data_IF_886703844559
#
_entry.id   IF_886703844559
#
_cell.length_a   1.000
_cell.length_b   1.000
_cell.length_c   1.000
_cell.angle_alpha   90.00
_cell.angle_beta   90.00
_cell.angle_gamma   90.00
#
_symmetry.space_group_name_H-M   'P 1'
#
loop_
_entity.id
_entity.type
_entity.pdbx_description
1 polymer ?
#
# COMPACT_ATOMS: atom_id res chain seq x y z
N UNK A 1 -2.47 8.52 7.48
CA UNK A 1 -2.91 8.60 6.39
C UNK A 1 -4.43 7.06 6.47
N UNK A 2 -5.20 7.61 5.80
CA UNK A 2 -6.32 5.94 6.26
C UNK A 2 -5.97 5.49 4.49
N UNK A 3 -6.39 4.51 4.31
CA UNK A 3 -6.16 3.73 2.67
C UNK A 3 -6.55 2.55 2.75
N UNK A 4 -7.06 1.83 1.81
CA UNK A 4 -7.73 0.58 1.27
C UNK A 4 -6.41 -0.32 0.66
N UNK A 5 -5.56 -0.08 1.36
CA UNK A 5 -4.18 -1.28 0.74
C UNK A 5 -4.49 -2.80 0.98
N UNK A 6 -5.04 -2.96 2.51
CA UNK A 6 -5.52 -4.24 3.34
C UNK A 6 -6.53 -4.72 2.21
N UNK A 7 -7.88 -4.26 1.73
CA UNK A 7 -8.83 -4.50 1.02
C UNK A 7 -8.13 -5.08 -0.22
N UNK A 8 -7.71 -4.26 -0.92
CA UNK A 8 -7.25 -4.27 -2.03
C UNK A 8 -5.77 -5.20 -1.86
N UNK A 9 -5.45 -5.76 -0.82
CA UNK A 9 -4.56 -7.11 -1.13
C UNK A 9 -5.14 -8.45 -1.13
N UNK A 10 -6.70 -8.16 0.04
CA UNK A 10 -7.46 -9.74 -0.34
C UNK A 10 -7.69 -9.62 -1.46
N UNK A 11 -8.37 -8.24 -2.14
CA UNK A 11 -9.39 -8.96 -3.19
C UNK A 11 -8.27 -9.42 -4.61
N UNK A 12 -6.90 -9.71 -4.14
CA UNK A 12 -5.87 -10.20 -4.95
C UNK A 12 -5.20 -11.45 -4.34
N UNK A 13 -5.54 -11.79 -3.37
CA UNK A 13 -5.28 -12.77 -2.29
C UNK A 13 -3.79 -12.79 -2.11
N UNK A 14 -3.07 -11.36 -1.82
CA UNK A 14 -1.87 -11.10 -1.84
C UNK A 14 -1.96 -10.86 -0.29
N UNK A 15 -0.56 -11.30 0.01
CA UNK A 15 -0.34 -11.21 1.55
C UNK A 15 0.72 -9.90 1.64
N UNK A 16 0.88 -9.39 3.16
CA UNK A 16 1.82 -8.35 2.99
C UNK A 16 3.30 -8.01 2.80
N UNK A 17 3.58 -9.45 3.06
CA UNK A 17 5.06 -9.65 2.56
C UNK A 17 4.88 -9.85 0.65
N UNK A 18 3.97 -10.42 0.25
CA UNK A 18 3.82 -10.45 -1.22
C UNK A 18 4.60 -8.93 -1.88
N UNK A 19 3.16 -8.13 -1.39
CA UNK A 19 3.14 -7.07 -1.63
C UNK A 19 4.19 -6.13 -1.57
N UNK A 20 5.14 -6.37 0.00
CA UNK A 20 6.39 -5.61 0.12
C UNK A 20 7.49 -6.12 -1.10
N UNK A 21 7.91 -7.06 -1.37
CA UNK A 21 8.67 -7.72 -2.51
C UNK A 21 8.28 -6.74 -3.57
N UNK A 22 7.11 -6.54 -4.26
CA UNK A 22 6.49 -5.97 -5.49
C UNK A 22 7.27 -4.72 -4.90
N UNK A 23 6.89 -3.89 -4.43
CA UNK A 23 7.07 -1.96 -4.59
C UNK A 23 8.40 -2.31 -3.33
N UNK A 24 8.98 -3.05 -3.19
CA UNK A 24 10.57 -2.97 -2.62
C UNK A 24 10.98 -2.44 -1.63
N UNK A 25 9.79 -2.84 -0.39
CA UNK A 25 10.23 -2.38 1.03
C UNK A 25 10.06 -3.83 1.91
N UNK A 26 10.08 -3.42 3.28
CA UNK A 26 10.20 -4.37 4.34
C UNK A 26 8.75 -4.54 4.33
N UNK A 27 8.45 -5.77 4.90
CA UNK A 27 6.82 -6.26 5.25
C UNK A 27 6.48 -4.83 6.37
N UNK A 28 7.35 -4.64 7.46
CA UNK A 28 7.10 -3.66 8.41
C UNK A 28 6.32 -2.71 8.17
N UNK A 29 6.91 -2.06 7.22
CA UNK A 29 6.70 -0.92 6.17
C UNK A 29 5.16 -1.05 6.03
N UNK A 30 4.98 -2.06 5.17
CA UNK A 30 3.83 -2.19 4.73
C UNK A 30 2.64 -2.20 5.70
N UNK A 31 2.94 -2.91 6.93
CA UNK A 31 2.20 -3.07 8.11
C UNK A 31 1.91 -2.00 8.82
N UNK A 32 3.42 -0.98 8.64
CA UNK A 32 2.94 0.28 9.69
C UNK A 32 1.82 1.25 8.81
N UNK A 33 2.00 1.23 7.60
CA UNK A 33 0.98 2.15 6.27
C UNK A 33 -0.46 2.07 6.89
N UNK A 34 -0.45 0.19 6.60
CA UNK A 34 -1.61 -0.27 6.58
C UNK A 34 -2.60 0.04 8.14
N UNK A 35 -1.40 -0.04 9.17
CA UNK A 35 -2.05 0.41 10.34
C UNK A 35 -2.06 2.40 10.98
N UNK A 36 -1.95 2.85 9.60
CA UNK A 36 -1.94 4.38 9.37
C UNK A 36 -1.21 5.13 10.44
N UNK A 37 -0.26 4.32 10.73
CA UNK A 37 1.26 5.20 11.18
C UNK A 37 1.98 5.54 10.73
N UNK A 38 2.15 5.11 9.36
CA UNK A 38 3.47 5.55 8.76
C UNK A 38 3.09 5.69 7.16
N UNK A 39 3.18 6.97 6.70
CA UNK A 39 2.74 7.59 5.74
C UNK A 39 3.93 6.91 3.91
N UNK A 40 3.56 6.68 3.35
CA UNK A 40 4.70 6.06 2.47
C UNK A 40 5.24 7.47 1.56
N UNK A 41 6.31 7.36 1.36
CA UNK A 41 6.49 8.09 0.46
C UNK A 41 6.04 8.30 -0.99
N UNK A 42 6.61 9.63 -1.67
CA UNK A 42 5.70 9.90 -2.88
C UNK A 42 6.38 8.21 -4.00
N UNK A 43 7.50 8.40 -4.00
CA UNK A 43 7.82 7.05 -4.85
C UNK A 43 7.44 5.73 -4.46
N UNK A 44 6.71 5.28 -3.27
CA UNK A 44 6.01 4.38 -2.84
C UNK A 44 4.65 4.11 -3.20
N UNK A 45 4.32 5.22 -3.10
CA UNK A 45 2.51 5.59 -3.50
C UNK A 45 2.79 5.07 -4.68
N UNK A 46 3.41 5.61 -5.32
CA UNK A 46 3.23 5.67 -7.11
C UNK A 46 3.63 4.00 -7.86
N UNK A 47 4.67 3.63 -6.68
CA UNK A 47 4.91 1.86 -6.76
C UNK A 47 3.15 1.03 -6.59
N UNK A 48 2.62 1.56 -5.47
CA UNK A 48 1.35 0.81 -5.12
C UNK A 48 0.74 1.34 -5.95
N UNK A 49 0.46 2.39 -6.85
CA UNK A 49 -0.74 2.74 -7.37
C UNK A 49 -0.31 1.69 -8.38
N UNK A 50 0.93 1.67 -9.24
CA UNK A 50 1.07 0.80 -10.52
C UNK A 50 0.60 -0.72 -10.25
N UNK A 51 1.15 -0.99 -8.96
CA UNK A 51 0.47 -2.13 -8.76
C UNK A 51 -0.51 -2.79 -8.72
N UNK A 52 -1.62 -1.75 -8.27
CA UNK A 52 -3.03 -1.69 -8.07
C UNK A 52 -3.93 -1.13 -8.96
N UNK A 53 -2.79 -0.83 -10.21
CA UNK A 53 -3.67 0.02 -11.36
C UNK A 53 -5.04 0.97 -10.75
N UNK A 54 -4.66 1.55 -9.69
CA UNK A 54 -5.38 2.47 -9.24
C UNK A 54 -4.55 4.02 -8.71
N UNK A 55 -5.45 4.77 -9.18
CA UNK A 55 -4.83 6.69 -9.07
C UNK A 55 -4.64 6.05 -7.31
N UNK A 56 -3.75 6.70 -6.71
CA UNK A 56 -3.38 7.27 -5.70
C UNK A 56 -4.32 7.83 -4.87
N UNK A 57 -5.15 8.85 -5.53
CA UNK A 57 -5.91 9.38 -4.21
C UNK A 57 -7.39 8.24 -4.15
N UNK A 58 -7.69 7.04 -5.11
CA UNK A 58 -8.34 5.60 -4.87
C UNK A 58 -7.85 4.98 -3.73
N UNK A 59 -6.66 4.84 -3.34
CA UNK A 59 -5.31 3.72 -2.18
C UNK A 59 -5.59 4.65 -1.43
N UNK A 60 -4.85 6.14 -1.29
CA UNK A 60 -4.75 7.09 0.22
C UNK A 60 -6.06 7.91 -0.07
N UNK A 61 -6.65 7.78 1.31
CA UNK A 61 -7.56 8.87 1.65
C UNK A 61 -6.83 9.88 2.61
N UNK A 62 -7.04 11.01 1.83
CA UNK A 62 -6.53 12.51 2.31
C UNK A 62 -7.82 13.27 3.37
N UNK A 63 -7.96 13.21 4.49
CA UNK A 63 -8.84 13.53 4.76
C UNK A 63 -8.74 15.19 5.37
#
# INVERSE_FOLDING_TARGET
MKNRIKVLRAERNMTQEELAIEVQVSRQTINAIEKEKFDPSLPLAFKISRLFELPIEDIFLHE
#
